data_IF_760929685226
#
_entry.id   IF_760929685226
#
_cell.length_a   1.000
_cell.length_b   1.000
_cell.length_c   1.000
_cell.angle_alpha   90.00
_cell.angle_beta   90.00
_cell.angle_gamma   90.00
#
_symmetry.space_group_name_H-M   'P 1'
#
loop_
_entity.id
_entity.type
_entity.pdbx_description
1 polymer ?
#
# COMPACT_ATOMS: atom_id res chain seq x y z
N UNK A 1 18.95 9.68 7.86
CA UNK A 1 19.02 10.91 7.48
C UNK A 1 20.20 11.36 7.04
N UNK A 2 21.00 10.74 6.26
CA UNK A 2 22.77 10.87 6.82
C UNK A 2 23.53 11.40 5.80
N UNK A 3 22.92 12.30 4.86
CA UNK A 3 22.99 13.06 3.76
C UNK A 3 22.44 14.63 3.67
N UNK A 4 21.64 14.89 4.99
CA UNK A 4 20.74 16.18 4.71
C UNK A 4 21.50 16.80 4.38
N UNK A 5 23.09 17.51 4.47
CA UNK A 5 23.67 18.77 4.00
C UNK A 5 23.56 18.25 2.27
N UNK A 6 23.14 17.65 1.51
CA UNK A 6 22.92 17.51 0.46
C UNK A 6 21.50 17.25 -0.32
N UNK A 7 20.43 17.06 0.49
CA UNK A 7 19.15 17.16 0.64
C UNK A 7 18.90 18.45 0.66
N UNK A 8 19.53 19.35 1.57
CA UNK A 8 18.82 20.58 1.70
C UNK A 8 17.65 20.84 1.94
N UNK A 9 17.11 20.00 2.28
CA UNK A 9 15.33 20.29 2.59
C UNK A 9 15.00 19.20 3.57
N UNK A 10 14.01 19.63 4.43
CA UNK A 10 12.99 19.10 5.36
C UNK A 10 13.58 17.42 5.40
N UNK A 11 13.96 16.12 6.46
CA UNK A 11 13.90 14.81 5.85
C UNK A 11 12.73 14.29 5.79
N UNK A 12 11.48 14.69 6.45
CA UNK A 12 10.29 14.07 7.18
C UNK A 12 9.33 14.55 5.80
N UNK A 13 9.02 15.42 5.12
CA UNK A 13 8.69 15.82 3.71
C UNK A 13 9.14 15.67 2.38
N UNK A 14 8.19 14.95 1.59
CA UNK A 14 8.47 14.92 0.04
C UNK A 14 8.65 16.60 -0.47
N UNK A 15 9.63 16.76 -1.16
CA UNK A 15 9.80 17.89 -2.47
C UNK A 15 9.44 18.15 -3.70
N UNK A 16 9.40 18.62 -4.37
CA UNK A 16 8.57 18.97 -5.83
C UNK A 16 9.41 18.61 -6.69
N UNK A 17 10.91 19.02 -6.47
CA UNK A 17 11.80 18.62 -7.14
C UNK A 17 13.19 18.53 -6.35
N UNK A 18 13.97 17.06 -7.24
CA UNK A 18 15.16 17.05 -6.82
C UNK A 18 16.13 17.05 -7.62
N UNK A 19 17.20 17.62 -7.83
CA UNK A 19 18.17 18.36 -8.85
C UNK A 19 18.51 16.74 -9.19
N UNK A 20 18.84 16.65 -10.46
CA UNK A 20 19.78 15.72 -11.21
C UNK A 20 21.27 15.19 -10.98
N UNK A 21 22.03 14.51 -11.10
CA UNK A 21 23.01 14.30 -11.19
C UNK A 21 23.81 15.21 -12.56
N UNK A 22 22.90 15.57 -13.24
CA UNK A 22 23.55 16.74 -14.51
C UNK A 22 23.63 18.26 -13.54
N UNK A 23 23.16 18.25 -12.75
CA UNK A 23 23.07 20.07 -11.95
C UNK A 23 24.27 20.28 -10.92
N UNK A 24 24.64 21.05 -10.84
CA UNK A 24 26.00 21.41 -9.86
C UNK A 24 25.46 21.31 -8.28
N UNK A 25 24.07 20.67 -8.13
CA UNK A 25 23.36 20.59 -6.89
C UNK A 25 22.67 19.64 -6.88
N UNK A 26 23.25 18.67 -7.66
CA UNK A 26 22.66 17.20 -7.61
C UNK A 26 22.29 16.48 -6.32
N UNK A 27 20.93 15.91 -6.30
CA UNK A 27 20.54 16.10 -4.49
C UNK A 27 19.96 17.02 -4.14
N UNK A 28 20.06 17.90 -4.43
CA UNK A 28 19.19 18.95 -3.52
C UNK A 28 17.73 19.21 -4.00
N UNK A 29 16.87 19.03 -3.06
CA UNK A 29 15.84 19.38 -3.26
C UNK A 29 15.02 20.16 -2.81
N UNK A 30 13.81 21.00 -3.71
CA UNK A 30 13.28 21.94 -2.98
C UNK A 30 11.50 22.19 -3.18
N UNK A 31 11.44 23.17 -3.02
CA UNK A 31 9.36 23.32 -2.68
C UNK A 31 9.01 22.23 -2.12
N UNK A 32 9.79 22.18 -0.83
CA UNK A 32 9.02 21.16 0.23
C UNK A 32 7.30 21.42 0.49
N UNK A 33 6.80 20.73 1.25
CA UNK A 33 5.48 20.82 1.67
C UNK A 33 4.29 20.89 1.12
N UNK A 34 4.13 22.47 0.02
CA UNK A 34 3.09 22.72 -1.24
C UNK A 34 3.24 21.71 -2.51
N UNK A 35 3.20 20.27 -2.34
CA UNK A 35 3.23 19.93 -3.63
C UNK A 35 2.40 18.34 -3.77
N UNK A 36 1.92 18.49 -4.82
CA UNK A 36 0.92 16.67 -5.15
C UNK A 36 1.92 15.70 -5.28
N UNK A 37 3.14 15.72 -4.99
CA UNK A 37 4.03 14.80 -4.73
C UNK A 37 4.11 14.08 -3.60
N UNK A 38 3.47 15.07 -2.22
CA UNK A 38 3.11 14.47 -1.06
C UNK A 38 1.64 13.28 -1.34
N UNK A 39 0.77 13.81 -2.13
CA UNK A 39 -0.82 13.14 -2.32
C UNK A 39 -0.42 11.78 -3.04
N UNK A 40 0.44 11.85 -3.75
CA UNK A 40 0.83 10.97 -5.08
C UNK A 40 1.43 9.62 -4.28
N UNK A 41 2.52 10.34 -3.54
CA UNK A 41 3.33 9.21 -2.79
C UNK A 41 2.13 8.24 -1.41
N UNK A 42 1.56 9.30 -0.70
CA UNK A 42 0.99 8.49 0.09
C UNK A 42 -0.50 7.58 -0.74
N UNK A 43 -0.71 8.36 -1.85
CA UNK A 43 -2.12 7.04 -2.79
C UNK A 43 -1.15 5.90 -2.93
N UNK A 44 0.30 6.03 -3.83
CA UNK A 44 0.64 4.81 -4.20
C UNK A 44 1.39 3.85 -3.35
N UNK A 45 1.71 4.73 -2.08
CA UNK A 45 2.33 3.43 -1.18
C UNK A 45 0.84 3.08 -0.59
N UNK A 46 -0.41 4.03 -0.03
CA UNK A 46 -0.90 2.74 0.15
C UNK A 46 -2.19 2.08 -0.56
N UNK A 47 -2.58 2.40 -1.64
CA UNK A 47 -3.32 1.80 -2.71
C UNK A 47 -2.48 0.41 -2.99
N UNK A 48 -1.31 0.75 -3.46
CA UNK A 48 -0.59 -0.15 -4.96
C UNK A 48 1.10 -1.01 -3.99
N UNK A 49 1.39 -0.34 -3.28
CA UNK A 49 2.19 -0.90 -2.52
C UNK A 49 1.38 -1.76 -1.70
N UNK A 50 1.26 -1.28 -0.22
CA UNK A 50 0.18 -1.89 0.34
C UNK A 50 -0.61 -2.49 0.05
N UNK A 51 -1.14 -2.09 -1.08
CA UNK A 51 -2.49 -3.22 -1.86
C UNK A 51 -4.07 -2.85 -0.87
N UNK A 52 -4.11 -1.93 -0.60
CA UNK A 52 -5.47 -1.36 0.49
C UNK A 52 -6.11 -0.45 -0.31
N UNK A 53 -7.43 -1.01 -1.30
CA UNK A 53 -7.98 -0.26 -2.41
C UNK A 53 -9.58 -0.15 -1.86
N UNK A 54 -10.08 0.77 -1.48
CA UNK A 54 -11.33 0.94 -1.69
C UNK A 54 -12.08 0.50 -2.73
N UNK A 55 -12.96 -0.35 -3.01
CA UNK A 55 -13.90 -0.11 -4.31
C UNK A 55 -15.52 -0.29 -3.87
N UNK A 56 -16.15 -0.08 -4.36
CA UNK A 56 -17.78 -0.14 -4.66
C UNK A 56 -18.43 -0.79 -3.66
N UNK A 57 -17.53 -2.44 -4.41
CA UNK A 57 -18.62 -3.58 -3.72
C UNK A 57 -17.27 -4.07 -2.33
N UNK A 58 -16.44 -3.30 -1.67
CA UNK A 58 -16.01 -3.90 -0.49
C UNK A 58 -14.14 -3.23 -0.86
N UNK A 59 -13.27 -3.44 -0.05
CA UNK A 59 -12.17 -3.19 0.40
C UNK A 59 -11.07 -4.39 -0.39
N UNK A 60 -10.74 -4.19 -1.23
CA UNK A 60 -9.72 -4.66 -2.44
C UNK A 60 -8.26 -4.99 -1.27
N UNK A 61 -7.74 -5.94 -1.20
CA UNK A 61 -6.42 -6.10 -0.48
C UNK A 61 -5.04 -6.78 -1.57
N UNK A 62 -4.78 -5.71 -2.58
CA UNK A 62 -3.65 -6.29 -3.84
C UNK A 62 -2.33 -6.01 -3.28
N UNK A 63 -1.65 -6.90 -2.34
CA UNK A 63 -0.14 -5.86 -1.97
C UNK A 63 0.85 -6.36 -3.25
N UNK A 64 1.69 -5.38 -3.00
CA UNK A 64 3.01 -5.17 -3.78
C UNK A 64 3.89 -5.06 -3.20
N UNK A 65 4.68 -5.45 -2.67
CA UNK A 65 5.58 -5.42 -1.35
C UNK A 65 7.04 -5.61 -2.01
N UNK A 66 8.39 -5.47 -1.17
CA UNK A 66 9.71 -5.49 -1.31
C UNK A 66 9.52 -7.38 -0.79
N UNK A 67 10.05 -8.60 -1.45
CA UNK A 67 10.13 -9.53 -1.50
C UNK A 67 11.09 -10.39 0.20
N UNK A 68 11.90 -9.32 0.60
CA UNK A 68 12.11 -9.51 1.61
C UNK A 68 11.43 -9.34 3.26
N UNK A 69 10.22 -9.23 2.83
CA UNK A 69 8.96 -8.45 4.17
C UNK A 69 8.05 -10.30 4.36
N UNK A 70 8.27 -10.24 5.74
CA UNK A 70 7.64 -11.32 6.28
C UNK A 70 5.92 -11.19 6.00
N UNK A 71 5.54 -9.67 6.25
CA UNK A 71 4.18 -9.08 5.94
C UNK A 71 4.25 -7.89 6.68
N UNK A 72 3.12 -7.29 6.81
CA UNK A 72 3.22 -6.03 7.97
C UNK A 72 1.20 -5.98 8.50
N UNK A 73 0.85 -5.22 9.17
CA UNK A 73 -0.01 -4.85 9.68
C UNK A 73 -0.84 -3.39 9.60
N UNK A 74 -1.87 -3.28 8.97
CA UNK A 74 -2.68 -1.41 8.85
C UNK A 74 -3.76 -2.00 9.71
N UNK A 75 -4.27 -0.60 10.12
CA UNK A 75 -5.60 -0.45 10.41
C UNK A 75 -5.85 0.47 9.86
N UNK A 76 -7.42 0.53 9.18
CA UNK A 76 -8.05 1.17 7.69
C UNK A 76 -9.66 1.57 8.79
N UNK A 77 -9.94 2.30 8.80
CA UNK A 77 -11.78 2.85 9.05
C UNK A 77 -12.09 2.91 7.27
N UNK A 78 -13.12 2.17 7.02
CA UNK A 78 -13.97 2.03 5.75
C UNK A 78 -15.14 2.03 6.16
N UNK A 79 -15.96 3.20 5.48
CA UNK A 79 -17.43 3.07 5.66
C UNK A 79 -17.66 2.89 7.50
N UNK A 80 -17.17 3.44 7.98
CA UNK A 80 -17.87 3.61 9.38
C UNK A 80 -17.31 2.46 9.95
N UNK A 81 -17.01 1.59 9.27
CA UNK A 81 -16.07 -0.21 10.26
C UNK A 81 -14.73 -0.04 9.82
N UNK A 82 -14.13 -0.72 11.62
CA UNK A 82 -12.77 -0.86 12.13
C UNK A 82 -12.32 -2.32 11.59
N UNK A 83 -10.90 -2.00 9.85
CA UNK A 83 -10.59 -3.39 9.80
C UNK A 83 -8.74 -3.23 10.28
N UNK A 84 -8.94 -4.82 10.72
CA UNK A 84 -7.64 -4.99 11.05
C UNK A 84 -6.89 -6.17 10.03
N UNK A 85 -5.90 -5.51 9.56
CA UNK A 85 -5.58 -6.07 8.82
C UNK A 85 -3.43 -6.57 8.44
N UNK A 86 -3.47 -7.89 8.48
CA UNK A 86 -2.68 -8.39 8.19
C UNK A 86 -2.11 -9.13 7.20
N UNK A 87 -1.12 -8.70 6.77
CA UNK A 87 -0.58 -9.35 5.13
C UNK A 87 0.54 -10.39 5.99
N UNK A 88 0.98 -11.86 5.08
CA UNK A 88 1.45 -12.07 5.82
C UNK A 88 2.40 -12.85 4.09
N UNK A 89 3.77 -13.17 4.59
CA UNK A 89 4.03 -13.24 3.57
C UNK A 89 5.37 -14.61 3.53
N UNK A 90 4.76 -15.65 3.53
CA UNK A 90 5.91 -17.07 4.04
C UNK A 90 6.62 -17.33 3.29
N UNK A 91 5.99 -17.33 1.44
CA UNK A 91 6.87 -17.55 0.60
C UNK A 91 7.92 -16.78 0.03
N UNK A 92 8.13 -15.61 0.51
CA UNK A 92 8.72 -14.22 0.35
C UNK A 92 8.01 -13.91 -1.38
N UNK A 93 6.80 -13.81 -1.83
CA UNK A 93 7.23 -13.22 -3.13
C UNK A 93 6.63 -11.47 -2.70
N UNK A 94 6.56 -11.26 -4.28
CA UNK A 94 6.13 -9.58 -4.41
C UNK A 94 5.05 -9.54 -4.35
N UNK A 95 4.32 -10.10 -4.81
CA UNK A 95 2.93 -10.07 -5.06
C UNK A 95 2.06 -11.34 -5.17
N UNK A 96 0.73 -11.00 -5.48
CA UNK A 96 0.18 -12.65 -5.51
C UNK A 96 -1.06 -12.94 -4.56
N UNK A 97 -2.14 -13.02 -3.94
CA UNK A 97 -2.46 -13.30 -3.02
C UNK A 97 -3.43 -14.79 -2.87
N UNK A 98 -3.07 -15.35 -1.98
CA UNK A 98 -3.33 -16.72 -2.34
C UNK A 98 -4.21 -17.13 -1.32
N UNK A 99 -4.25 -16.52 -0.37
CA UNK A 99 -6.10 -16.62 0.57
C UNK A 99 -6.28 -15.37 1.24
N UNK A 100 -7.35 -15.33 1.33
CA UNK A 100 -7.97 -13.96 2.67
C UNK A 100 -9.18 -14.74 3.35
N UNK A 101 -9.03 -14.17 4.67
CA UNK A 101 -9.90 -14.67 5.77
C UNK A 101 -10.92 -13.43 6.53
N UNK A 102 -12.03 -13.63 6.35
CA UNK A 102 -12.72 -12.58 7.24
C UNK A 102 -13.27 -12.72 8.88
N UNK A 103 -12.57 -12.39 9.45
CA UNK A 103 -13.45 -12.50 10.85
C UNK A 103 -13.12 -14.22 11.05
N UNK A 104 -12.10 -14.84 10.84
CA UNK A 104 -11.45 -16.50 10.49
C UNK A 104 -12.61 -17.20 9.21
N UNK A 105 -13.09 -16.68 8.35
CA UNK A 105 -13.77 -17.34 7.44
C UNK A 105 -13.00 -16.74 6.75
N UNK A 106 -12.85 -18.08 5.50
CA UNK A 106 -12.23 -17.77 3.99
C UNK A 106 -13.45 -17.40 3.05
N UNK A 107 -12.59 -15.92 2.51
CA UNK A 107 -13.82 -15.43 1.22
C UNK A 107 -12.93 -15.66 0.00
N UNK A 108 -14.19 -16.02 -1.01
CA UNK A 108 -13.02 -16.30 -2.35
C UNK A 108 -12.74 -14.77 -3.27
N UNK A 109 -10.89 -14.42 -4.19
CA UNK A 109 -11.05 -13.48 -4.40
C UNK A 109 -10.35 -12.50 -3.30
N UNK A 110 -9.99 -11.25 -3.85
CA UNK A 110 -9.03 -10.23 -3.41
C UNK A 110 -9.52 -8.83 -2.40
N UNK A 111 -10.93 -9.10 -2.52
CA UNK A 111 -11.81 -8.33 -2.26
C UNK A 111 -12.76 -8.65 -1.05
N UNK A 112 -12.46 -7.78 0.40
CA UNK A 112 -14.05 -8.48 1.19
C UNK A 112 -14.70 -7.47 1.00
N UNK A 113 -15.94 -7.79 0.83
CA UNK A 113 -17.14 -7.50 0.71
C UNK A 113 -17.98 -6.50 1.93
N UNK A 114 -18.64 -5.36 1.55
CA UNK A 114 -18.61 -4.46 2.55
C UNK A 114 -19.67 -5.05 2.79
N UNK A 115 -20.44 -5.51 2.66
CA UNK A 115 -21.77 -6.01 2.94
C UNK A 115 -21.10 -7.18 4.27
N UNK A 116 -20.38 -7.69 4.20
CA UNK A 116 -19.83 -9.17 5.38
C UNK A 116 -19.31 -8.54 6.25
N UNK A 117 -19.24 -7.01 6.07
CA UNK A 117 -18.52 -6.73 7.52
C UNK A 117 -19.46 -6.14 8.51
N UNK A 118 -18.23 -6.28 9.90
CA UNK A 118 -19.00 -5.40 11.19
C UNK A 118 -18.16 -4.47 11.78
N UNK A 119 -18.70 -4.46 12.50
CA UNK A 119 -18.08 -2.97 13.34
C UNK A 119 -16.45 -3.04 13.35
N UNK A 120 -15.95 -4.35 13.91
CA UNK A 120 -14.49 -4.14 13.73
C UNK A 120 -14.33 -5.57 13.10
N UNK A 121 -13.28 -5.84 11.98
CA UNK A 121 -12.97 -6.95 11.46
C UNK A 121 -11.47 -6.95 11.35
N UNK A 122 -11.20 -8.64 11.65
CA UNK A 122 -9.96 -9.07 11.55
C UNK A 122 -9.77 -9.80 9.97
N UNK A 123 -8.55 -9.27 9.28
CA UNK A 123 -8.61 -9.45 7.97
C UNK A 123 -7.23 -9.91 7.94
N UNK A 124 -7.05 -11.39 7.17
CA UNK A 124 -5.98 -12.17 6.85
C UNK A 124 -5.28 -12.50 5.52
N UNK A 125 -4.63 -11.73 5.33
CA UNK A 125 -3.95 -11.85 4.12
C UNK A 125 -2.86 -12.90 3.90
N UNK A 126 -2.66 -13.79 2.57
CA UNK A 126 -1.69 -14.75 2.72
C UNK A 126 -0.94 -14.49 1.30
N UNK A 127 0.23 -14.15 0.76
CA UNK A 127 1.00 -13.90 -0.30
C UNK A 127 1.10 -15.18 -0.94
N UNK A 128 1.32 -15.74 -1.89
CA UNK A 128 2.05 -16.76 -2.54
C UNK A 128 2.05 -17.12 -3.94
N UNK A 129 2.91 -18.02 -4.36
CA UNK A 129 3.52 -17.69 -5.71
C UNK A 129 2.16 -18.33 -6.90
N UNK A 130 1.60 -18.63 -6.63
CA UNK A 130 0.25 -18.62 -7.30
C UNK A 130 -0.81 -18.12 -6.95
N UNK A 131 -1.22 -16.67 -6.43
CA UNK A 131 -2.12 -15.95 -5.87
C UNK A 131 -2.68 -15.39 -6.58
N UNK A 132 -3.84 -14.85 -6.73
CA UNK A 132 -4.85 -14.02 -7.02
C UNK A 132 -4.26 -12.24 -7.44
N UNK A 133 -4.95 -11.63 -8.06
CA UNK A 133 -4.00 -10.32 -8.67
C UNK A 133 -5.49 -9.47 -9.36
N UNK A 134 -5.15 -8.40 -8.61
CA UNK A 134 -6.61 -7.47 -9.27
C UNK A 134 -6.06 -7.69 -11.04
N UNK A 135 -7.29 -8.15 -11.88
CA UNK A 135 -7.03 -7.93 -13.43
C UNK A 135 -7.49 -6.80 -13.72
N UNK A 136 -6.54 -5.85 -14.23
CA UNK A 136 -6.74 -4.58 -14.94
C UNK A 136 -7.51 -4.11 -16.22
N UNK A 137 -7.35 -5.71 -16.85
CA UNK A 137 -8.47 -6.07 -18.09
C UNK A 137 -9.76 -5.66 -18.33
N UNK A 138 -10.31 -5.84 -17.16
CA UNK A 138 -11.99 -5.24 -17.15
C UNK A 138 -12.04 -4.31 -16.62
N UNK A 139 -11.81 -3.23 -16.89
CA UNK A 139 -11.62 -2.18 -16.43
C UNK A 139 -12.24 -0.14 -17.73
N UNK A 140 -11.96 -1.23 -18.72
CA UNK A 140 -12.46 -0.10 -20.12
C UNK A 140 -13.66 -0.62 -20.82
#
# INVERSE_FOLDING_TARGET
>A
NDKAEIRQSEPYVVGQTTYSTFSPRAGNTRVSWLSGAATWNYYSITQYILGIRPQYEGMMIDPCIPHEWDGYKIQRVFRGKTLSIQVKNPEHVCCGVAEVTLNGKKIDGITVPASELGEKNEIVVVLGKNGKRDDHSERL
#
